data_IF_303233068186
#
_entry.id   IF_303233068186
#
_cell.length_a   1.000
_cell.length_b   1.000
_cell.length_c   1.000
_cell.angle_alpha   90.00
_cell.angle_beta   90.00
_cell.angle_gamma   90.00
#
_symmetry.space_group_name_H-M   'P 1'
#
loop_
_entity.id
_entity.type
_entity.pdbx_description
1 polymer ?
#
# COMPACT_ATOMS: atom_id res chain seq x y z
N UNK A 1 13.76 32.33 92.85
CA UNK A 1 12.45 32.82 92.81
C UNK A 1 12.37 32.52 91.07
N UNK A 2 11.47 32.10 90.57
CA UNK A 2 10.58 32.43 89.17
C UNK A 2 11.61 32.05 88.52
N UNK A 3 11.12 30.68 87.63
CA UNK A 3 10.34 29.93 86.37
C UNK A 3 10.61 30.41 85.44
N UNK A 4 11.73 29.39 84.69
CA UNK A 4 11.21 28.28 83.48
C UNK A 4 10.07 28.46 82.65
N UNK A 5 10.77 28.26 81.38
CA UNK A 5 10.05 28.23 80.07
C UNK A 5 10.86 27.49 78.77
N UNK A 6 11.13 26.50 79.29
CA UNK A 6 11.51 25.72 77.72
C UNK A 6 10.53 25.02 77.52
N UNK A 7 11.20 25.98 76.04
CA UNK A 7 10.51 25.70 74.34
C UNK A 7 10.62 24.54 73.83
N UNK A 8 10.09 23.22 74.03
CA UNK A 8 10.31 22.13 73.64
C UNK A 8 9.86 22.49 71.75
N UNK A 9 10.55 22.60 70.47
CA UNK A 9 10.18 22.49 69.19
C UNK A 9 10.12 21.20 68.74
N UNK A 10 8.43 20.88 69.05
CA UNK A 10 8.38 19.65 68.44
C UNK A 10 8.40 19.40 67.28
N UNK A 11 9.12 18.60 66.32
CA UNK A 11 8.90 18.25 65.01
C UNK A 11 7.24 17.77 64.05
N UNK A 12 6.80 18.37 63.91
CA UNK A 12 5.58 17.70 63.49
C UNK A 12 5.62 17.35 62.11
N UNK A 13 5.68 16.07 62.00
CA UNK A 13 5.42 15.82 60.41
C UNK A 13 4.19 15.86 59.34
N UNK A 14 4.26 16.64 59.44
CA UNK A 14 3.06 16.85 57.99
C UNK A 14 3.58 15.58 56.72
N UNK A 15 2.50 15.04 56.76
CA UNK A 15 2.23 14.03 55.77
C UNK A 15 2.16 14.79 54.38
N UNK A 16 3.27 14.52 53.38
CA UNK A 16 3.13 15.62 52.06
C UNK A 16 1.98 14.59 51.17
N UNK A 17 1.23 15.11 51.25
CA UNK A 17 -0.05 14.43 50.32
C UNK A 17 0.81 14.97 49.10
N UNK A 18 1.13 13.68 48.35
CA UNK A 18 1.19 14.17 47.20
C UNK A 18 0.32 13.66 46.12
N UNK A 19 0.18 14.91 46.06
CA UNK A 19 -1.24 14.78 44.82
C UNK A 19 -0.39 14.90 43.53
N UNK A 20 -0.86 13.29 42.90
CA UNK A 20 -0.13 12.22 42.17
C UNK A 20 -1.75 13.41 41.39
N UNK A 21 -0.91 14.76 40.09
CA UNK A 21 -1.34 15.08 39.10
C UNK A 21 -1.53 13.85 37.89
N UNK A 22 -2.79 13.56 37.60
CA UNK A 22 -3.60 12.77 37.27
C UNK A 22 -4.07 13.73 35.93
N UNK A 23 -2.77 13.90 35.01
CA UNK A 23 -3.36 14.72 33.83
C UNK A 23 -4.24 13.73 33.13
N UNK A 24 -5.37 14.32 33.04
CA UNK A 24 -6.62 13.75 32.38
C UNK A 24 -6.56 14.19 31.11
N UNK A 25 -5.99 13.89 29.80
CA UNK A 25 -5.48 14.60 28.86
C UNK A 25 -6.65 14.09 28.28
N UNK A 26 -8.07 14.71 28.22
CA UNK A 26 -9.03 15.05 27.66
C UNK A 26 -8.63 16.17 26.64
N UNK A 27 -8.47 15.21 25.10
CA UNK A 27 -8.33 15.88 24.28
C UNK A 27 -8.71 14.75 23.38
N UNK A 28 -9.91 15.00 22.70
CA UNK A 28 -10.56 14.27 21.76
C UNK A 28 -11.01 15.84 20.83
N UNK A 29 -10.09 16.35 20.32
CA UNK A 29 -10.85 17.06 19.11
C UNK A 29 -10.98 15.49 17.98
N UNK A 30 -12.12 15.36 17.65
CA UNK A 30 -12.14 13.88 16.24
C UNK A 30 -11.71 13.78 15.18
N UNK A 31 -10.44 13.11 15.33
CA UNK A 31 -9.53 13.04 14.49
C UNK A 31 -10.54 12.50 12.93
N UNK A 32 -10.42 13.50 11.99
CA UNK A 32 -10.85 13.18 11.21
C UNK A 32 -10.13 12.12 10.03
N UNK A 33 -10.83 11.95 8.91
CA UNK A 33 -9.79 11.03 7.70
C UNK A 33 -8.87 11.44 7.40
N UNK A 34 -8.38 13.19 7.71
CA UNK A 34 -7.04 13.35 6.92
C UNK A 34 -6.01 13.85 8.32
N UNK A 35 -6.76 13.50 9.45
CA UNK A 35 -5.50 13.85 10.57
C UNK A 35 -4.67 12.79 10.67
N UNK A 36 -2.94 13.08 10.17
CA UNK A 36 -2.31 12.37 10.29
C UNK A 36 -1.93 12.02 12.12
N UNK A 37 -2.12 10.72 12.76
CA UNK A 37 -2.37 10.58 13.99
C UNK A 37 -0.36 9.61 13.72
N UNK A 38 -0.14 9.59 13.38
CA UNK A 38 1.46 8.42 13.35
C UNK A 38 2.51 9.46 13.66
N UNK A 39 3.56 9.26 14.82
CA UNK A 39 4.68 9.69 15.36
C UNK A 39 3.91 11.15 16.20
N UNK A 40 2.61 11.34 16.82
CA UNK A 40 2.06 12.44 17.40
C UNK A 40 2.21 12.25 19.05
N UNK A 41 2.62 10.68 19.31
CA UNK A 41 2.20 10.53 20.56
C UNK A 41 0.62 10.98 21.49
N UNK A 42 -0.53 11.41 20.73
CA UNK A 42 -0.95 12.03 21.52
C UNK A 42 -2.78 11.15 20.93
N UNK A 43 -2.66 10.48 20.16
CA UNK A 43 -3.88 9.69 19.26
C UNK A 43 -3.56 7.98 19.54
N UNK A 44 -3.22 7.71 19.90
CA UNK A 44 -2.61 5.93 20.53
C UNK A 44 -4.41 5.45 20.79
N UNK A 45 -5.02 5.96 21.43
CA UNK A 45 -6.33 5.61 21.81
C UNK A 45 -7.39 5.65 20.67
N UNK A 46 -6.64 5.97 19.86
CA UNK A 46 -7.51 5.38 18.55
C UNK A 46 -7.14 3.73 18.13
N UNK A 47 -5.92 3.57 18.23
CA UNK A 47 -5.55 2.07 17.81
C UNK A 47 -5.69 1.35 18.96
N UNK A 48 -5.56 1.54 20.46
CA UNK A 48 -4.97 0.92 21.63
C UNK A 48 -6.35 1.16 22.96
N UNK A 49 -6.55 0.39 23.27
CA UNK A 49 -6.96 0.40 24.50
C UNK A 49 -6.64 0.99 25.64
N UNK A 50 -5.20 1.10 26.16
CA UNK A 50 -4.46 1.47 26.86
C UNK A 50 -3.31 2.27 26.27
N UNK A 51 -2.67 2.94 26.91
CA UNK A 51 -1.03 3.30 25.96
C UNK A 51 0.25 2.03 26.16
N UNK A 52 0.23 1.78 25.44
CA UNK A 52 1.33 1.06 25.00
C UNK A 52 2.72 0.93 25.63
N UNK A 53 3.70 0.00 25.98
CA UNK A 53 4.59 0.37 26.25
C UNK A 53 6.00 -0.53 25.84
N UNK A 54 6.95 -0.12 25.49
CA UNK A 54 7.78 -1.02 24.88
C UNK A 54 8.15 -2.32 25.29
N UNK A 55 7.70 -3.27 24.11
CA UNK A 55 7.85 -4.50 24.42
C UNK A 55 7.21 -5.22 25.56
N UNK A 56 6.01 -4.23 26.24
CA UNK A 56 5.00 -5.12 26.67
C UNK A 56 3.42 -5.44 25.84
N UNK A 57 2.48 -5.29 26.97
CA UNK A 57 1.18 -5.81 25.44
C UNK A 57 0.66 -4.55 24.91
N UNK A 58 0.74 -4.74 23.58
CA UNK A 58 0.00 -3.52 23.26
C UNK A 58 -1.26 -2.95 23.09
N UNK A 59 -2.31 -4.22 23.60
CA UNK A 59 -3.88 -3.50 24.18
C UNK A 59 -4.24 -2.82 22.67
N UNK A 60 -4.11 -3.88 21.78
CA UNK A 60 -4.76 -3.29 20.42
C UNK A 60 -6.44 -3.42 20.40
N UNK A 61 -7.15 -2.34 20.13
CA UNK A 61 -8.57 -2.54 19.88
C UNK A 61 -8.84 -3.89 18.87
N UNK A 62 -10.19 -3.95 18.57
CA UNK A 62 -10.87 -4.84 17.49
C UNK A 62 -9.68 -6.34 17.96
N UNK A 63 -9.14 -6.63 19.30
CA UNK A 63 -8.56 -7.71 19.15
C UNK A 63 -7.28 -7.80 17.86
N UNK A 64 -6.74 -6.81 17.55
CA UNK A 64 -5.51 -6.36 16.88
C UNK A 64 -6.02 -6.60 15.47
N UNK A 65 -6.81 -7.15 14.99
CA UNK A 65 -7.29 -6.87 13.77
C UNK A 65 -7.08 -5.58 12.73
N UNK A 66 -5.94 -5.69 12.01
CA UNK A 66 -5.50 -4.51 11.25
C UNK A 66 -6.01 -3.90 10.35
N UNK A 67 -6.83 -4.68 10.28
CA UNK A 67 -7.89 -4.51 8.56
C UNK A 67 -9.02 -3.10 9.54
N UNK A 68 -9.34 -3.17 10.57
CA UNK A 68 -9.91 -2.06 11.24
C UNK A 68 -9.23 -1.08 11.89
N UNK A 69 -7.88 -1.28 12.63
CA UNK A 69 -6.91 -0.26 13.01
C UNK A 69 -6.21 0.25 11.68
N UNK A 70 -6.01 0.00 10.57
CA UNK A 70 -5.28 0.56 9.75
C UNK A 70 -6.31 0.99 8.63
N UNK A 71 -7.21 0.96 8.74
CA UNK A 71 -8.85 1.09 7.80
C UNK A 71 -8.68 2.77 7.34
N UNK A 72 -7.52 3.99 7.71
CA UNK A 72 -7.31 4.70 7.05
C UNK A 72 -6.78 4.54 5.83
N UNK A 73 -5.67 3.65 5.20
CA UNK A 73 -4.73 3.72 4.44
C UNK A 73 -5.25 3.05 3.49
N UNK A 74 -6.81 2.63 3.18
CA UNK A 74 -7.62 1.97 2.03
C UNK A 74 -7.09 0.61 1.98
N UNK A 75 -6.93 0.19 2.92
CA UNK A 75 -7.07 -1.87 2.64
C UNK A 75 -8.77 -1.82 2.79
N UNK A 76 -9.14 -2.36 1.49
CA UNK A 76 -10.04 -2.91 1.54
C UNK A 76 -9.84 -4.58 1.32
N UNK A 77 -10.39 -5.64 2.38
CA UNK A 77 -10.68 -6.82 2.63
C UNK A 77 -10.42 -7.55 0.88
N UNK A 78 -10.14 -8.47 0.74
CA UNK A 78 -9.77 -9.34 -0.43
C UNK A 78 -9.34 -8.49 -2.01
N UNK A 79 -9.18 -6.91 -1.95
CA UNK A 79 -8.24 -6.51 -3.18
C UNK A 79 -7.03 -6.09 -2.31
N UNK A 80 -6.72 -6.38 -1.06
CA UNK A 80 -4.84 -5.52 -0.54
C UNK A 80 -3.87 -6.59 -0.65
N UNK A 81 -3.21 -6.03 -1.60
CA UNK A 81 -2.42 -6.86 -2.67
C UNK A 81 -1.01 -6.95 -1.37
N UNK A 82 -0.73 -6.41 -0.07
CA UNK A 82 0.44 -6.24 0.45
C UNK A 82 0.57 -8.00 0.95
N UNK A 83 2.05 -8.00 1.36
CA UNK A 83 1.78 -9.65 2.29
C UNK A 83 1.78 -9.80 3.62
N UNK A 84 0.44 -9.80 3.82
CA UNK A 84 -0.12 -10.50 5.14
C UNK A 84 -1.41 -11.50 5.09
N UNK A 85 -0.95 -12.11 5.73
CA UNK A 85 -2.15 -13.34 5.89
C UNK A 85 -1.35 -14.71 4.94
N UNK A 86 -0.18 -14.66 5.14
CA UNK A 86 0.15 -15.58 4.53
C UNK A 86 1.26 -16.53 5.16
N UNK A 87 1.38 -17.94 5.31
CA UNK A 87 2.11 -18.68 5.70
C UNK A 87 3.64 -19.03 5.49
N UNK A 88 4.62 -18.60 6.16
CA UNK A 88 5.67 -18.14 5.47
C UNK A 88 6.27 -20.31 5.66
N UNK A 89 6.86 -20.06 4.00
CA UNK A 89 7.19 -21.91 4.20
C UNK A 89 8.42 -22.44 5.54
N UNK A 90 8.59 -23.72 5.91
CA UNK A 90 9.74 -23.71 7.08
C UNK A 90 11.11 -23.31 6.96
N UNK A 91 11.61 -23.21 5.41
CA UNK A 91 12.60 -22.29 5.52
C UNK A 91 12.70 -21.01 5.75
N UNK A 92 11.66 -20.19 5.22
CA UNK A 92 11.80 -19.17 5.40
C UNK A 92 11.33 -19.13 7.55
N UNK A 93 10.63 -19.17 8.03
CA UNK A 93 10.39 -19.56 9.58
C UNK A 93 12.10 -19.32 10.12
N UNK A 94 12.72 -20.11 10.16
CA UNK A 94 13.99 -20.38 10.25
C UNK A 94 14.55 -19.14 10.11
N UNK A 95 14.79 -17.70 8.73
CA UNK A 95 15.11 -16.81 8.85
C UNK A 95 14.27 -15.68 9.27
N UNK A 96 13.09 -15.56 9.52
CA UNK A 96 12.76 -14.52 9.87
C UNK A 96 13.21 -13.92 11.30
N UNK A 97 13.56 -12.85 11.15
CA UNK A 97 14.19 -12.23 12.69
C UNK A 97 13.26 -12.40 13.84
N UNK A 98 13.49 -13.12 15.10
CA UNK A 98 12.71 -12.66 16.19
C UNK A 98 12.05 -11.78 16.54
N UNK A 99 12.55 -10.11 16.48
CA UNK A 99 11.98 -9.10 16.53
C UNK A 99 10.92 -9.07 15.80
N UNK A 100 10.64 -9.74 14.30
CA UNK A 100 9.21 -9.98 13.45
C UNK A 100 8.34 -10.97 13.90
N UNK A 101 7.18 -10.49 14.52
CA UNK A 101 6.52 -11.60 15.07
C UNK A 101 5.40 -12.36 14.13
N UNK A 102 5.10 -12.74 13.93
CA UNK A 102 4.10 -13.54 13.42
C UNK A 102 2.89 -13.73 14.24
N UNK A 103 1.67 -13.39 13.58
CA UNK A 103 0.19 -13.60 14.07
C UNK A 103 -0.46 -14.78 13.74
N UNK A 104 -0.62 -15.74 14.38
CA UNK A 104 -1.17 -17.33 14.43
C UNK A 104 -0.19 -17.60 13.22
N UNK A 105 1.20 -17.78 13.26
CA UNK A 105 2.00 -18.62 12.11
C UNK A 105 2.26 -17.92 10.87
N UNK A 106 1.29 -16.64 10.71
CA UNK A 106 0.93 -15.82 9.56
C UNK A 106 1.98 -14.88 9.67
N UNK A 107 2.17 -14.16 8.22
CA UNK A 107 3.08 -13.16 8.43
C UNK A 107 1.86 -11.76 8.80
N UNK A 108 1.71 -10.55 9.21
CA UNK A 108 0.79 -9.91 9.47
C UNK A 108 1.28 -8.26 9.49
N UNK A 109 0.39 -7.62 9.38
CA UNK A 109 0.70 -6.02 9.34
C UNK A 109 1.87 -5.59 10.53
N UNK A 110 2.03 -6.29 11.28
CA UNK A 110 3.20 -6.25 13.10
C UNK A 110 3.91 -6.71 12.65
N UNK A 111 4.05 -7.57 11.91
CA UNK A 111 5.25 -8.49 11.27
C UNK A 111 6.28 -7.63 10.47
N UNK A 112 5.98 -6.79 9.46
CA UNK A 112 7.27 -5.57 9.25
C UNK A 112 6.99 -4.09 9.69
N UNK A 113 5.61 -3.98 10.55
CA UNK A 113 5.47 -2.49 10.90
C UNK A 113 5.74 -2.45 12.44
N UNK A 114 6.36 -1.78 13.31
CA UNK A 114 6.26 -1.54 14.43
C UNK A 114 5.43 -0.66 14.98
N UNK A 115 4.40 -0.92 15.41
CA UNK A 115 2.95 -0.68 16.06
C UNK A 115 3.92 0.65 17.56
N UNK A 116 4.81 -0.20 18.08
CA UNK A 116 5.53 0.88 19.00
C UNK A 116 5.75 2.12 18.99
N UNK A 117 6.48 1.86 17.30
CA UNK A 117 7.24 3.36 17.20
C UNK A 117 6.30 4.91 16.78
N UNK A 118 5.07 3.93 15.98
CA UNK A 118 4.00 5.07 15.41
C UNK A 118 3.36 5.77 16.74
N UNK A 119 3.18 5.26 18.24
CA UNK A 119 2.96 5.67 19.09
C UNK A 119 3.78 7.26 19.67
N UNK A 120 5.06 7.31 19.40
CA UNK A 120 6.34 8.19 20.27
C UNK A 120 5.77 9.48 19.18
N UNK A 121 5.95 10.19 19.80
CA UNK A 121 6.55 11.91 19.08
C UNK A 121 8.06 12.04 19.12
N UNK A 122 8.44 11.48 17.96
CA UNK A 122 9.90 11.44 17.02
C UNK A 122 9.78 12.09 15.77
N UNK A 123 9.81 13.70 15.75
CA UNK A 123 10.24 14.17 14.74
C UNK A 123 11.14 13.69 13.70
N UNK A 124 12.10 13.23 14.18
CA UNK A 124 13.22 12.23 13.24
C UNK A 124 12.82 11.04 12.60
N UNK A 125 12.18 10.18 13.29
CA UNK A 125 12.18 8.99 12.62
C UNK A 125 10.50 9.10 11.83
N UNK A 126 9.70 10.21 12.51
CA UNK A 126 8.50 10.55 11.55
C UNK A 126 9.25 10.94 9.94
N UNK A 127 10.59 11.50 9.18
CA UNK A 127 10.88 11.73 8.74
C UNK A 127 11.76 10.28 7.88
N UNK A 128 12.73 9.79 8.78
CA UNK A 128 13.62 8.41 8.05
C UNK A 128 12.77 7.47 8.09
N UNK A 129 11.85 7.03 8.98
CA UNK A 129 10.75 5.72 9.06
C UNK A 129 9.02 5.86 9.41
N UNK A 130 9.15 6.75 7.99
CA UNK A 130 7.43 7.34 7.86
C UNK A 130 6.28 6.19 7.90
N UNK A 131 7.04 5.00 7.69
CA UNK A 131 5.67 3.70 7.54
C UNK A 131 6.22 2.73 8.72
N UNK A 132 7.03 3.28 10.09
CA UNK A 132 7.14 2.60 11.03
C UNK A 132 8.09 1.35 10.75
N UNK A 133 8.33 1.15 9.57
CA UNK A 133 9.13 -0.25 9.57
C UNK A 133 9.64 -1.13 10.48
N UNK A 134 10.01 -2.45 11.05
CA UNK A 134 10.88 -2.82 11.58
C UNK A 134 12.19 -2.78 11.25
N UNK A 135 13.64 -2.70 12.14
CA UNK A 135 15.04 -2.09 11.43
C UNK A 135 15.06 -1.03 10.75
N UNK A 136 14.57 -0.24 10.09
CA UNK A 136 14.57 0.85 9.38
C UNK A 136 15.51 1.96 10.39
N UNK A 137 15.96 2.57 9.33
CA UNK A 137 15.81 2.71 7.93
C UNK A 137 16.15 2.37 7.10
N UNK A 138 15.59 1.95 5.96
CA UNK A 138 16.14 1.43 5.05
C UNK A 138 16.20 1.96 3.51
N UNK A 139 17.83 1.88 2.88
CA UNK A 139 18.19 2.17 1.20
C UNK A 139 16.93 2.49 0.28
N UNK A 140 16.04 0.51 0.66
CA UNK A 140 14.80 0.50 -0.63
C UNK A 140 13.90 0.07 0.41
N UNK A 141 12.65 -0.18 -0.10
CA UNK A 141 11.81 -1.18 -0.06
C UNK A 141 11.85 -2.66 0.26
N UNK A 142 13.07 -3.39 -0.62
CA UNK A 142 13.42 -4.50 -0.68
C UNK A 142 14.35 -4.90 0.13
N UNK A 143 15.00 -3.97 0.55
CA UNK A 143 16.06 -4.29 1.71
C UNK A 143 15.36 -4.99 3.13
N UNK A 144 14.10 -4.51 3.96
CA UNK A 144 13.29 -5.36 4.21
C UNK A 144 13.06 -6.57 4.30
N UNK A 145 12.76 -6.40 3.12
CA UNK A 145 12.25 -8.40 2.78
C UNK A 145 13.11 -9.23 2.59
N UNK A 146 14.68 -8.59 2.53
CA UNK A 146 16.13 -9.64 2.41
C UNK A 146 16.14 -9.83 3.86
N UNK A 147 15.42 -9.49 4.79
CA UNK A 147 15.62 -10.03 6.54
C UNK A 147 14.99 -11.25 6.66
N UNK A 148 14.57 -11.87 5.39
CA UNK A 148 13.59 -13.04 5.37
C UNK A 148 13.57 -13.85 4.00
N UNK A 149 14.22 -12.97 3.48
CA UNK A 149 14.62 -13.41 1.69
C UNK A 149 16.14 -13.54 1.25
N UNK A 150 16.70 -14.50 0.84
CA UNK A 150 17.99 -14.50 0.00
C UNK A 150 18.20 -13.45 -0.78
N UNK A 151 18.73 -12.82 -0.81
CA UNK A 151 18.74 -11.18 -1.83
C UNK A 151 19.26 -11.92 -2.98
N UNK A 152 20.51 -12.87 -2.77
CA UNK A 152 21.21 -13.62 -4.42
C UNK A 152 20.29 -14.36 -4.73
N UNK A 153 19.26 -14.77 -4.53
CA UNK A 153 17.89 -15.94 -4.50
C UNK A 153 17.07 -14.93 -5.54
N UNK A 154 16.87 -14.15 -4.91
CA UNK A 154 15.69 -12.97 -5.37
C UNK A 154 16.20 -12.68 -7.05
N UNK A 155 15.33 -13.23 -7.69
CA UNK A 155 15.16 -12.49 -8.86
C UNK A 155 13.71 -11.95 -8.93
N UNK A 156 13.71 -10.48 -9.26
CA UNK A 156 12.38 -9.52 -9.12
C UNK A 156 11.70 -10.87 -10.27
N UNK A 157 10.38 -11.07 -9.81
CA UNK A 157 10.09 -11.55 -10.69
C UNK A 157 9.17 -10.31 -12.13
N UNK A 158 9.48 -10.59 -13.00
CA UNK A 158 8.60 -10.36 -14.62
C UNK A 158 7.07 -10.53 -14.85
N UNK A 159 5.99 -10.01 -14.36
CA UNK A 159 4.44 -10.88 -14.78
C UNK A 159 4.36 -10.42 -15.93
N UNK A 160 5.30 -9.69 -17.17
CA UNK A 160 4.99 -9.37 -18.34
C UNK A 160 5.80 -9.97 -19.10
N UNK A 161 6.54 -11.19 -19.08
CA UNK A 161 6.98 -12.24 -19.81
C UNK A 161 6.42 -13.36 -19.63
N UNK A 162 4.91 -13.33 -20.31
CA UNK A 162 3.89 -14.49 -19.38
C UNK A 162 3.59 -15.87 -20.97
N UNK A 163 4.95 -15.79 -22.09
CA UNK A 163 5.14 -16.68 -23.01
C UNK A 163 6.16 -17.71 -22.15
N UNK A 164 6.27 -19.17 -22.61
CA UNK A 164 7.44 -19.98 -22.59
C UNK A 164 8.33 -19.50 -23.91
N UNK A 165 9.42 -19.99 -24.18
CA UNK A 165 10.72 -19.80 -25.42
C UNK A 165 9.53 -20.28 -26.38
N UNK A 166 8.59 -21.43 -26.45
CA UNK A 166 8.28 -22.05 -27.21
C UNK A 166 6.54 -21.36 -27.81
N UNK A 167 6.49 -20.54 -27.22
CA UNK A 167 5.37 -19.41 -27.25
C UNK A 167 3.66 -19.67 -26.17
N UNK A 168 4.22 -20.99 -25.19
CA UNK A 168 3.00 -21.16 -24.28
C UNK A 168 2.82 -20.47 -23.18
N UNK A 169 1.31 -20.45 -23.11
CA UNK A 169 1.01 -19.59 -22.01
C UNK A 169 1.28 -19.69 -20.47
N UNK A 170 2.36 -18.98 -19.69
CA UNK A 170 2.44 -19.59 -18.44
C UNK A 170 1.56 -18.91 -17.14
N UNK A 171 0.43 -20.11 -16.89
CA UNK A 171 -0.72 -19.45 -15.94
C UNK A 171 -0.62 -18.85 -14.87
N UNK A 172 0.89 -19.80 -14.28
CA UNK A 172 0.66 -19.03 -12.65
C UNK A 172 1.64 -17.36 -12.75
N UNK A 173 2.09 -16.78 -13.99
CA UNK A 173 1.71 -15.01 -14.13
C UNK A 173 0.47 -14.68 -14.45
N UNK A 174 -0.66 -15.20 -15.07
CA UNK A 174 -1.74 -14.42 -15.12
C UNK A 174 -2.31 -13.98 -13.75
N UNK A 175 -1.95 -15.11 -12.81
CA UNK A 175 -2.32 -14.57 -11.16
C UNK A 175 -1.92 -13.85 -10.64
N UNK A 176 -0.84 -13.05 -11.17
CA UNK A 176 -0.22 -11.66 -10.63
C UNK A 176 -1.41 -10.79 -10.56
N UNK A 177 -2.13 -10.83 -11.33
CA UNK A 177 -3.11 -9.85 -11.71
C UNK A 177 -4.62 -10.26 -11.92
N UNK A 178 -5.08 -11.27 -12.11
CA UNK A 178 -6.22 -12.49 -12.49
C UNK A 178 -6.31 -13.14 -11.18
N UNK A 179 -7.70 -13.09 -10.83
CA UNK A 179 -8.07 -14.58 -9.92
C UNK A 179 -8.10 -15.52 -10.46
N UNK A 180 -7.82 -15.57 -12.03
CA UNK A 180 -7.87 -16.92 -12.58
C UNK A 180 -7.64 -16.17 -13.76
N UNK A 181 -6.70 -17.43 -14.36
CA UNK A 181 -6.38 -17.23 -16.08
C UNK A 181 -7.99 -16.61 -16.81
N UNK A 182 -7.59 -15.41 -17.59
CA UNK A 182 -8.97 -15.57 -18.73
C UNK A 182 -8.50 -16.28 -19.53
N UNK A 183 -9.88 -16.78 -20.75
CA UNK A 183 -9.94 -17.04 -21.73
C UNK A 183 -9.53 -16.02 -22.54
N UNK A 184 -7.78 -15.87 -23.46
CA UNK A 184 -7.30 -14.69 -23.83
C UNK A 184 -7.68 -14.34 -25.30
N UNK A 185 -9.08 -15.26 -26.07
CA UNK A 185 -9.18 -15.35 -27.51
C UNK A 185 -10.71 -14.84 -27.15
N UNK A 186 -11.08 -14.83 -26.53
CA UNK A 186 -12.64 -14.62 -25.93
C UNK A 186 -13.06 -13.45 -25.05
N UNK A 187 -12.31 -13.32 -23.69
CA UNK A 187 -12.66 -12.70 -22.90
C UNK A 187 -12.79 -11.58 -22.64
N UNK A 188 -13.43 -10.11 -22.14
CA UNK A 188 -13.57 -9.54 -22.33
C UNK A 188 -13.14 -8.31 -20.99
N UNK A 189 -12.70 -7.28 -20.98
CA UNK A 189 -12.72 -6.93 -19.67
C UNK A 189 -13.72 -6.63 -18.77
N UNK A 190 -14.97 -6.75 -19.44
CA UNK A 190 -16.41 -6.81 -18.29
C UNK A 190 -15.92 -8.48 -17.48
N UNK A 191 -15.64 -9.67 -18.29
CA UNK A 191 -15.69 -10.86 -17.82
C UNK A 191 -14.45 -11.64 -16.84
N UNK A 192 -13.12 -10.64 -17.05
CA UNK A 192 -12.01 -11.08 -15.96
C UNK A 192 -12.48 -10.66 -14.70
N UNK A 193 -11.53 -11.21 -13.97
CA UNK A 193 -12.07 -10.89 -12.27
C UNK A 193 -9.68 -10.33 -12.24
N UNK A 194 -9.85 -9.09 -11.59
CA UNK A 194 -8.62 -8.80 -11.08
C UNK A 194 -8.84 -9.16 -9.45
N UNK A 195 -7.12 -9.40 -8.77
CA UNK A 195 -6.97 -9.75 -7.72
C UNK A 195 -7.34 -8.22 -6.37
N UNK A 196 -7.55 -6.99 -7.04
CA UNK A 196 -7.64 -6.04 -6.64
C UNK A 196 -7.48 -5.00 -7.30
N UNK A 197 -7.21 -3.67 -6.85
CA UNK A 197 -8.05 -2.49 -7.44
C UNK A 197 -6.69 -2.66 -8.81
N UNK A 198 -6.70 -1.83 -9.92
CA UNK A 198 -5.75 -1.72 -11.33
C UNK A 198 -4.56 -0.86 -10.35
N UNK A 199 -4.81 0.28 -9.72
CA UNK A 199 -4.18 1.16 -9.86
C UNK A 199 -2.74 0.32 -9.00
N UNK A 200 -3.38 -0.76 -7.38
CA UNK A 200 -2.82 -0.83 -6.47
C UNK A 200 -1.91 -2.06 -7.26
N UNK A 201 -2.51 -2.70 -8.23
CA UNK A 201 -1.49 -4.02 -8.84
C UNK A 201 -0.17 -3.06 -9.43
N UNK A 202 -0.70 -2.49 -10.23
CA UNK A 202 0.70 -1.79 -10.59
C UNK A 202 1.74 -1.01 -9.79
N UNK A 203 1.26 -0.61 -9.37
CA UNK A 203 2.06 0.68 -8.57
C UNK A 203 2.62 -0.18 -6.93
N UNK A 204 2.55 -1.53 -6.73
CA UNK A 204 3.12 -2.54 -6.58
C UNK A 204 5.22 -3.00 -6.59
N UNK A 205 4.72 -2.69 -8.27
CA UNK A 205 6.22 -2.20 -8.85
C UNK A 205 6.84 -0.78 -9.47
N UNK A 206 5.59 -0.72 -10.19
CA UNK A 206 5.74 0.91 -10.80
C UNK A 206 5.54 1.95 -10.20
N UNK A 207 5.81 2.17 -8.48
CA UNK A 207 5.33 3.49 -7.72
C UNK A 207 6.25 4.48 -8.48
N UNK A 208 6.92 4.72 -8.82
CA UNK A 208 7.71 5.52 -9.35
C UNK A 208 6.72 6.59 -10.51
N UNK A 209 6.06 5.92 -10.98
CA UNK A 209 5.17 6.16 -12.22
C UNK A 209 3.68 6.19 -11.57
N UNK A 210 3.81 7.77 -10.38
CA UNK A 210 2.67 8.35 -9.39
C UNK A 210 1.31 8.74 -10.25
N UNK A 211 0.46 8.75 -9.23
CA UNK A 211 -0.68 10.05 -9.72
C UNK A 211 -0.26 11.25 -10.52
N UNK A 212 0.81 11.93 -10.83
CA UNK A 212 0.55 12.79 -11.67
C UNK A 212 1.47 11.96 -12.71
N UNK A 213 0.90 11.35 -13.54
CA UNK A 213 1.23 10.94 -14.60
C UNK A 213 0.08 10.63 -16.18
N UNK A 214 0.67 10.70 -17.41
CA UNK A 214 1.66 11.53 -17.61
C UNK A 214 2.00 13.06 -17.70
N UNK A 215 2.73 13.67 -17.85
CA UNK A 215 3.44 15.18 -17.91
C UNK A 215 2.63 15.73 -16.25
N UNK A 216 2.75 15.48 -15.68
CA UNK A 216 2.92 15.69 -14.60
C UNK A 216 1.51 15.93 -14.16
N UNK A 217 0.19 15.15 -14.37
CA UNK A 217 -1.13 15.43 -14.36
C UNK A 217 -2.40 14.59 -14.44
N UNK A 218 -2.52 14.17 -12.86
CA UNK A 218 -3.30 13.18 -12.72
C UNK A 218 -4.09 12.34 -13.34
N UNK A 219 -4.08 11.34 -14.19
CA UNK A 219 -4.84 10.49 -15.33
C UNK A 219 -6.14 9.61 -15.07
N UNK A 220 -5.38 9.20 -13.23
CA UNK A 220 -6.60 7.84 -12.91
C UNK A 220 -7.74 8.79 -11.93
N UNK A 221 -8.51 9.28 -13.23
CA UNK A 221 -10.10 9.88 -13.09
C UNK A 221 -10.95 9.09 -13.99
N UNK A 222 -12.14 9.54 -13.80
CA UNK A 222 -13.42 9.26 -14.61
C UNK A 222 -13.11 10.71 -15.84
N UNK A 223 -12.71 9.77 -16.67
CA UNK A 223 -13.16 10.88 -18.11
C UNK A 223 -14.44 12.04 -18.35
N UNK A 224 -14.22 13.32 -18.60
CA UNK A 224 -15.54 14.00 -19.28
C UNK A 224 -16.43 12.41 -20.29
N UNK A 225 -17.68 13.08 -20.89
CA UNK A 225 -18.04 12.80 -22.08
C UNK A 225 -17.64 13.23 -23.41
N UNK A 226 -16.78 14.25 -23.35
CA UNK A 226 -15.83 14.67 -24.62
C UNK A 226 -14.81 13.86 -24.55
N UNK A 227 -14.34 13.41 -23.87
CA UNK A 227 -13.58 12.61 -23.62
C UNK A 227 -13.72 11.06 -24.14
N UNK A 228 -14.86 10.76 -23.60
CA UNK A 228 -15.11 9.37 -23.73
C UNK A 228 -15.42 9.12 -25.61
N UNK A 229 -15.93 10.37 -25.96
CA UNK A 229 -15.87 10.47 -27.28
C UNK A 229 -14.90 10.34 -28.12
N UNK A 230 -13.89 11.24 -27.72
CA UNK A 230 -13.06 10.84 -27.94
C UNK A 230 -12.26 9.54 -28.34
N UNK A 231 -12.10 8.64 -26.89
CA UNK A 231 -11.69 7.43 -26.98
C UNK A 231 -12.37 6.62 -28.12
N UNK A 232 -13.58 6.66 -27.72
CA UNK A 232 -14.33 5.63 -29.14
C UNK A 232 -13.72 6.27 -30.27
N UNK A 233 -13.86 7.18 -30.94
CA UNK A 233 -13.13 7.71 -32.33
C UNK A 233 -11.66 6.87 -32.07
N UNK A 234 -11.34 6.83 -31.47
CA UNK A 234 -9.76 6.83 -31.70
C UNK A 234 -9.41 5.18 -31.65
N UNK A 235 -10.55 4.57 -30.89
CA UNK A 235 -10.80 2.82 -30.84
C UNK A 235 -11.06 2.42 -32.12
N UNK A 236 -12.32 3.20 -32.69
CA UNK A 236 -12.27 2.81 -33.94
C UNK A 236 -11.49 3.07 -35.01
N UNK A 237 -10.63 4.30 -35.01
CA UNK A 237 -9.67 5.07 -35.70
C UNK A 237 -8.30 3.84 -36.22
N UNK A 238 -7.81 3.20 -34.72
CA UNK A 238 -7.13 2.93 -35.01
C UNK A 238 -6.96 1.36 -35.26
N UNK A 239 -7.88 1.01 -34.38
CA UNK A 239 -8.37 -0.58 -34.42
C UNK A 239 -7.63 -1.05 -32.76
N UNK A 240 -7.60 -0.25 -31.80
CA UNK A 240 -7.43 -0.62 -30.64
C UNK A 240 -8.69 -0.34 -29.44
N UNK A 241 -8.13 -0.86 -27.98
CA UNK A 241 -8.86 -0.58 -26.76
C UNK A 241 -8.21 0.32 -26.48
N UNK A 242 -8.81 1.41 -25.61
CA UNK A 242 -9.10 2.03 -24.20
C UNK A 242 -9.61 1.98 -23.18
N UNK A 243 -9.45 0.90 -22.59
CA UNK A 243 -10.22 0.27 -21.48
C UNK A 243 -10.36 1.01 -19.88
N UNK A 244 -11.51 1.40 -19.94
CA UNK A 244 -11.74 1.87 -18.56
C UNK A 244 -11.59 0.62 -17.23
N UNK A 245 -11.87 1.11 -16.11
CA UNK A 245 -11.64 0.31 -14.82
C UNK A 245 -13.71 -0.12 -14.69
N UNK A 246 -13.80 -0.32 -13.43
CA UNK A 246 -15.16 -1.00 -13.41
C UNK A 246 -16.14 0.10 -13.23
N UNK A 247 -15.35 1.22 -12.09
CA UNK A 247 -15.92 2.41 -12.49
C UNK A 247 -16.03 3.80 -13.55
N UNK A 248 -15.68 3.29 -14.42
CA UNK A 248 -15.59 4.17 -15.40
C UNK A 248 -14.21 4.97 -15.49
N UNK A 249 -13.12 4.40 -14.83
CA UNK A 249 -12.12 5.64 -14.79
C UNK A 249 -10.61 4.96 -15.48
N UNK A 250 -10.20 5.65 -15.94
CA UNK A 250 -8.90 5.87 -16.93
C UNK A 250 -8.03 5.29 -15.91
N UNK A 251 -7.06 4.18 -16.14
CA UNK A 251 -6.30 3.42 -15.08
C UNK A 251 -4.86 3.18 -16.09
N UNK A 252 -3.87 2.62 -15.74
CA UNK A 252 -2.79 2.24 -16.36
C UNK A 252 -2.66 1.48 -17.63
N UNK A 253 -3.67 0.27 -17.54
CA UNK A 253 -4.30 -0.35 -18.49
C UNK A 253 -5.05 0.56 -19.87
N UNK A 254 -5.53 1.37 -19.37
CA UNK A 254 -6.08 2.35 -20.57
C UNK A 254 -4.86 2.88 -21.77
N UNK A 255 -3.99 2.94 -21.52
CA UNK A 255 -2.86 3.32 -22.29
C UNK A 255 -1.94 2.44 -22.53
N UNK A 256 -1.65 1.81 -21.83
CA UNK A 256 -0.60 0.51 -21.33
C UNK A 256 -0.90 -0.87 -21.27
N UNK A 257 -0.78 -1.81 -22.62
CA UNK A 257 -0.53 -3.03 -22.20
C UNK A 257 0.36 -4.14 -21.38
N UNK A 258 -0.46 -4.40 -20.78
CA UNK A 258 0.34 -5.20 -19.45
C UNK A 258 0.73 -6.72 -20.19
N UNK A 259 0.09 -7.10 -21.38
CA UNK A 259 -0.06 -8.34 -21.97
C UNK A 259 1.42 -8.50 -22.72
N UNK A 260 2.09 -9.33 -23.12
CA UNK A 260 3.47 -9.54 -23.89
C UNK A 260 2.58 -10.11 -25.08
N UNK A 261 3.23 -9.94 -26.16
CA UNK A 261 2.84 -9.87 -27.53
C UNK A 261 2.86 -11.48 -27.51
N UNK A 262 1.58 -11.75 -28.26
CA UNK A 262 0.96 -13.27 -28.74
C UNK A 262 -0.23 -13.71 -27.16
N UNK A 263 0.38 -12.98 -26.59
CA UNK A 263 -0.58 -13.64 -25.33
C UNK A 263 -2.24 -13.61 -25.73
N UNK A 264 -2.17 -12.34 -26.28
CA UNK A 264 -4.07 -12.26 -26.75
C UNK A 264 -3.67 -12.14 -28.40
N UNK A 265 -4.52 -13.08 -29.09
CA UNK A 265 -4.39 -12.88 -30.84
C UNK A 265 -4.25 -11.45 -31.23
N UNK A 266 -2.90 -11.45 -32.03
CA UNK A 266 -2.90 -9.94 -32.78
C UNK A 266 -3.48 -9.76 -33.39
N UNK A 267 -4.76 -10.19 -33.66
CA UNK A 267 -6.15 -9.61 -34.72
C UNK A 267 -7.00 -8.63 -33.79
N UNK A 268 -6.69 -9.46 -32.54
CA UNK A 268 -7.86 -8.47 -31.15
C UNK A 268 -7.46 -6.91 -31.56
N UNK A 269 -7.93 -6.04 -31.17
CA UNK A 269 -7.68 -4.47 -30.68
C UNK A 269 -6.77 -4.46 -29.27
N UNK A 270 -7.38 -5.47 -28.81
CA UNK A 270 -6.90 -5.56 -26.87
C UNK A 270 -5.07 -6.46 -27.41
N UNK A 271 -4.72 -6.79 -28.38
CA UNK A 271 -3.29 -7.48 -28.28
C UNK A 271 -2.44 -5.67 -28.75
N UNK A 272 -2.79 -4.86 -28.79
CA UNK A 272 -2.12 -3.62 -29.63
C UNK A 272 -1.61 -3.02 -28.60
N UNK A 273 -0.07 -2.72 -28.92
CA UNK A 273 0.95 -1.94 -27.63
C UNK A 273 1.42 -3.09 -26.50
N UNK A 274 1.34 -4.80 -26.91
CA UNK A 274 1.94 -6.05 -25.99
C UNK A 274 3.30 -5.96 -26.66
N UNK A 275 4.32 -5.85 -26.10
CA UNK A 275 5.56 -5.98 -25.75
C UNK A 275 6.27 -4.77 -26.47
N UNK A 276 5.28 -3.66 -27.07
CA UNK A 276 5.95 -2.61 -27.19
C UNK A 276 6.47 -1.37 -26.23
N UNK A 277 7.87 -0.22 -26.81
CA UNK A 277 7.96 0.35 -25.75
C UNK A 277 7.60 1.24 -24.86
N UNK A 278 7.40 0.88 -23.41
CA UNK A 278 6.73 1.23 -22.58
C UNK A 278 5.27 0.63 -22.78
N UNK A 279 4.75 -0.27 -23.30
CA UNK A 279 4.10 -0.67 -23.36
C UNK A 279 2.60 0.17 -24.37
N UNK A 280 2.69 1.01 -24.29
CA UNK A 280 1.60 1.98 -25.23
C UNK A 280 1.10 1.11 -26.28
N UNK A 281 -0.40 1.54 -25.86
CA UNK A 281 -1.33 1.20 -27.25
C UNK A 281 -1.46 1.77 -28.69
N UNK A 282 -0.90 2.89 -28.88
CA UNK A 282 -0.87 3.63 -29.43
C UNK A 282 1.00 4.14 -29.30
N UNK A 283 1.57 4.93 -30.34
CA UNK A 283 3.24 5.24 -30.52
C UNK A 283 2.67 6.35 -30.00
N UNK A 284 4.08 6.32 -28.84
CA UNK A 284 4.19 7.59 -28.29
C UNK A 284 4.68 8.51 -29.22
N UNK A 285 5.82 8.48 -30.55
CA UNK A 285 5.92 9.49 -31.67
C UNK A 285 4.94 9.81 -32.34
N UNK A 286 4.79 11.10 -32.12
CA UNK A 286 3.88 11.85 -32.68
C UNK A 286 2.49 12.04 -31.97
N UNK A 287 2.73 11.86 -30.33
CA UNK A 287 1.79 12.01 -29.39
C UNK A 287 0.07 11.71 -29.22
N UNK A 288 0.40 10.12 -30.63
CA UNK A 288 -0.82 9.36 -30.71
C UNK A 288 -1.67 8.71 -29.57
N UNK A 289 -0.99 8.11 -28.28
CA UNK A 289 -1.77 8.41 -27.16
C UNK A 289 -2.31 9.25 -26.50
N UNK A 290 -1.77 10.45 -26.90
CA UNK A 290 -2.57 11.73 -26.33
C UNK A 290 -3.48 12.42 -27.17
N UNK A 291 -3.27 12.27 -28.12
CA UNK A 291 -4.07 12.39 -29.05
C UNK A 291 -5.58 11.62 -28.93
N UNK A 292 -5.44 10.56 -28.81
CA UNK A 292 -6.76 9.54 -28.59
C UNK A 292 -8.06 10.28 -27.82
N UNK A 293 -7.21 10.90 -26.71
CA UNK A 293 -7.87 11.36 -25.73
C UNK A 293 -8.18 13.24 -25.88
N UNK A 294 -7.54 13.50 -26.15
CA UNK A 294 -6.97 15.12 -26.17
C UNK A 294 -6.91 15.77 -27.84
N UNK A 295 -7.60 15.09 -28.63
CA UNK A 295 -8.00 16.35 -30.04
C UNK A 295 -7.93 17.44 -30.10
N UNK A 296 -8.68 18.28 -29.12
CA UNK A 296 -8.74 19.55 -29.55
C UNK A 296 -7.19 20.54 -28.80
N UNK A 297 -6.30 19.59 -28.52
CA UNK A 297 -5.09 20.42 -27.72
C UNK A 297 -3.83 20.19 -28.75
N UNK A 298 -4.10 19.44 -30.08
CA UNK A 298 -3.31 19.00 -30.83
C UNK A 298 -3.38 19.20 -32.25
#
# INVERSE_FOLDING_TARGET
>A
MKKLAISIIFLLILPSVLFSAKENIKNSAAVSKNTDIHYTGKYCSECHEKTPVKGGNKFLKSGGDFTQLCKCHGYTPGAYIHPAGVVPSEEKRKKIPEDFPLKDGRISCSTCHDIYLQCRKNPRLKVLNKRFLRGAPYVSRTTLCFRCHDEKKYRMLDPHNQLTEKGAIIVDKCLYCHVKKPDEKTATFKEVRLIGNLEALCFRCHFKQSRFHPINANHLVKPSPAIIKNMKDAEQKFGIILPLNYEGKITCPTCHNPHERGVIPWDKPSAKGASEKYRLRLSELNLQICIACHKDKF
#
